data_IF_036821605688
#
_entry.id   IF_036821605688
#
_cell.length_a   1.000
_cell.length_b   1.000
_cell.length_c   1.000
_cell.angle_alpha   90.00
_cell.angle_beta   90.00
_cell.angle_gamma   90.00
#
_symmetry.space_group_name_H-M   'P 1'
#
loop_
_entity.id
_entity.type
_entity.pdbx_description
1 polymer ?
#
# COMPACT_ATOMS: atom_id res chain seq x y z
N UNK A 1 0.06 3.20 -11.06
CA UNK A 1 0.12 2.24 -10.84
C UNK A 1 0.26 1.34 -11.54
N UNK A 2 0.73 1.38 -12.48
CA UNK A 2 1.29 0.44 -13.73
C UNK A 2 2.14 -0.42 -13.59
N UNK A 3 3.29 0.77 -13.60
CA UNK A 3 4.54 0.34 -13.96
C UNK A 3 5.21 -0.97 -13.05
N UNK A 4 5.17 -0.24 -11.63
CA UNK A 4 5.68 -1.47 -10.67
C UNK A 4 5.37 -2.99 -10.67
N UNK A 5 4.16 -2.95 -11.18
CA UNK A 5 3.48 -4.28 -11.54
C UNK A 5 3.96 -4.85 -12.63
N UNK A 6 4.43 -4.22 -13.69
CA UNK A 6 5.54 -4.67 -14.82
C UNK A 6 6.68 -4.93 -14.35
N UNK A 7 7.13 -3.86 -13.72
CA UNK A 7 8.90 -4.38 -13.63
C UNK A 7 8.86 -5.67 -12.22
N UNK A 8 7.80 -6.09 -11.71
CA UNK A 8 7.98 -6.94 -10.63
C UNK A 8 7.48 -8.63 -11.47
N UNK A 9 6.76 -8.24 -12.79
CA UNK A 9 6.62 -9.08 -13.80
C UNK A 9 7.33 -9.29 -14.84
N UNK A 10 8.29 -8.36 -14.95
CA UNK A 10 9.42 -8.48 -15.75
C UNK A 10 10.73 -9.64 -14.99
N UNK A 11 10.84 -9.27 -13.80
CA UNK A 11 11.67 -10.03 -12.56
C UNK A 11 11.13 -11.28 -12.42
N UNK A 12 10.27 -11.90 -13.06
CA UNK A 12 9.80 -13.02 -13.03
C UNK A 12 10.39 -13.56 -14.12
N UNK A 13 9.98 -13.04 -15.47
CA UNK A 13 10.19 -13.90 -16.42
C UNK A 13 11.69 -13.97 -16.96
N UNK A 14 12.45 -13.15 -16.12
CA UNK A 14 13.71 -13.14 -16.60
C UNK A 14 14.28 -14.58 -16.01
N UNK A 15 13.87 -15.46 -15.04
CA UNK A 15 14.36 -16.72 -14.61
C UNK A 15 14.81 -17.86 -15.86
N UNK A 16 14.62 -17.69 -16.75
CA UNK A 16 14.05 -18.74 -18.10
C UNK A 16 15.19 -18.74 -19.20
N UNK A 17 16.40 -17.87 -18.74
CA UNK A 17 17.71 -18.27 -19.63
C UNK A 17 19.01 -18.23 -19.44
N UNK A 18 19.78 -18.40 -18.37
CA UNK A 18 20.63 -18.99 -18.36
C UNK A 18 20.84 -20.18 -17.11
N UNK A 19 21.51 -21.04 -17.83
CA UNK A 19 21.90 -22.14 -16.87
C UNK A 19 23.90 -22.53 -16.67
N UNK A 20 24.53 -21.19 -15.75
CA UNK A 20 25.78 -21.62 -15.31
C UNK A 20 25.84 -20.47 -14.28
N UNK A 21 25.67 -21.86 -13.00
CA UNK A 21 26.80 -21.58 -11.67
C UNK A 21 27.04 -20.57 -10.95
N UNK A 22 25.46 -19.70 -11.36
CA UNK A 22 25.27 -18.59 -10.14
C UNK A 22 23.88 -18.79 -9.45
N UNK A 23 23.67 -18.40 -8.02
CA UNK A 23 22.93 -18.89 -7.10
C UNK A 23 21.81 -18.33 -7.85
N UNK A 24 20.90 -19.28 -8.89
CA UNK A 24 19.80 -19.29 -9.36
C UNK A 24 18.69 -19.02 -8.37
N UNK A 25 18.04 -18.09 -8.80
CA UNK A 25 16.93 -17.65 -8.30
C UNK A 25 16.08 -18.47 -9.21
N UNK A 26 15.28 -19.50 -8.12
CA UNK A 26 14.04 -20.12 -8.01
C UNK A 26 13.17 -19.25 -8.88
N UNK A 27 12.60 -20.10 -9.95
CA UNK A 27 11.62 -19.79 -10.59
C UNK A 27 10.21 -19.60 -9.73
N UNK A 28 10.09 -18.59 -9.78
CA UNK A 28 8.75 -18.96 -9.36
C UNK A 28 8.92 -18.45 -7.12
N UNK A 29 10.40 -17.76 -7.48
CA UNK A 29 10.75 -17.68 -5.79
C UNK A 29 10.23 -15.95 -5.29
N UNK A 30 9.45 -15.78 -6.29
CA UNK A 30 8.71 -14.19 -5.83
C UNK A 30 7.37 -14.80 -6.48
N UNK A 31 6.33 -14.65 -4.86
CA UNK A 31 4.72 -14.79 -5.22
C UNK A 31 4.68 -13.42 -5.70
N UNK A 32 3.24 -13.70 -6.45
CA UNK A 32 2.75 -12.25 -6.61
C UNK A 32 2.47 -11.04 -6.08
N UNK A 33 2.70 -10.03 -6.47
CA UNK A 33 2.76 -9.32 -5.05
C UNK A 33 0.94 -8.66 -5.28
N UNK A 34 0.35 -9.14 -3.94
CA UNK A 34 -0.88 -8.59 -3.35
C UNK A 34 -0.73 -7.39 -3.11
N UNK A 35 -1.14 -6.48 -3.57
CA UNK A 35 -1.72 -4.86 -2.78
C UNK A 35 -2.36 -4.63 -1.64
N UNK A 36 -3.28 -5.74 -1.36
CA UNK A 36 -4.34 -5.65 -0.29
C UNK A 36 -4.13 -6.57 0.50
N UNK A 37 -2.38 -7.51 0.64
CA UNK A 37 -2.44 -7.55 1.86
C UNK A 37 -1.62 -6.98 2.97
N UNK A 38 -1.97 -7.62 3.95
CA UNK A 38 -1.37 -6.49 5.28
C UNK A 38 0.19 -5.94 4.73
N UNK A 39 0.18 -5.10 6.07
CA UNK A 39 1.67 -4.46 5.78
C UNK A 39 2.61 -4.91 6.30
N UNK A 40 2.69 -6.21 6.95
CA UNK A 40 3.81 -7.16 7.59
C UNK A 40 4.14 -8.03 5.99
N UNK A 41 2.98 -8.64 5.28
CA UNK A 41 3.20 -9.40 4.07
C UNK A 41 3.64 -8.32 2.66
N UNK A 42 3.17 -7.22 2.50
CA UNK A 42 3.99 -6.71 1.63
C UNK A 42 5.67 -6.36 2.04
N UNK A 43 5.44 -5.74 3.40
CA UNK A 43 6.95 -5.32 4.01
C UNK A 43 8.37 -6.96 3.44
N UNK A 44 7.66 -8.05 4.25
CA UNK A 44 8.18 -9.13 3.75
C UNK A 44 8.05 -9.20 2.09
N UNK A 45 7.60 -8.97 1.32
CA UNK A 45 7.44 -9.45 0.59
C UNK A 45 8.69 -8.79 -0.71
N UNK A 46 8.55 -7.16 0.34
CA UNK A 46 9.80 -6.17 -0.38
C UNK A 46 11.46 -6.89 0.24
N UNK A 47 11.03 -6.84 0.91
CA UNK A 47 12.71 -7.53 1.57
C UNK A 47 12.80 -8.59 1.05
N UNK A 48 12.08 -9.70 0.22
CA UNK A 48 12.44 -10.76 -0.45
C UNK A 48 12.68 -10.25 -2.07
N UNK A 49 11.87 -9.43 -2.42
CA UNK A 49 12.46 -8.59 -3.90
C UNK A 49 14.07 -8.57 -3.44
N UNK A 50 13.90 -7.44 -2.33
CA UNK A 50 15.78 -6.77 -2.59
C UNK A 50 16.64 -7.92 -2.46
N UNK A 51 16.24 -8.96 -1.79
CA UNK A 51 17.25 -9.85 -1.24
C UNK A 51 17.61 -10.33 -2.74
N UNK A 52 16.52 -10.91 -3.48
CA UNK A 52 16.92 -11.60 -4.49
C UNK A 52 17.68 -10.46 -5.83
N UNK A 53 16.48 -9.01 -5.96
CA UNK A 53 17.42 -8.19 -6.50
C UNK A 53 19.39 -7.86 -6.53
N UNK A 54 19.42 -7.91 -5.35
CA UNK A 54 21.10 -8.15 -4.74
C UNK A 54 21.77 -9.06 -4.99
N UNK A 55 21.42 -10.43 -5.18
CA UNK A 55 21.80 -11.38 -4.86
C UNK A 55 21.89 -12.38 -5.89
N UNK A 56 21.40 -12.12 -7.07
CA UNK A 56 21.37 -12.48 -8.08
C UNK A 56 22.36 -11.96 -9.22
N UNK A 57 23.48 -12.90 -10.07
CA UNK A 57 24.11 -12.53 -10.77
C UNK A 57 23.65 -12.27 -12.42
N UNK A 58 23.05 -10.73 -12.11
CA UNK A 58 23.04 -10.24 -13.68
C UNK A 58 23.95 -9.84 -14.12
N UNK A 59 23.75 -10.76 -15.88
CA UNK A 59 24.26 -10.03 -16.73
C UNK A 59 24.67 -8.49 -17.33
N UNK A 60 25.60 -7.90 -17.53
CA UNK A 60 26.03 -6.71 -17.83
C UNK A 60 24.57 -6.04 -18.68
N UNK A 61 23.86 -7.18 -19.60
CA UNK A 61 22.69 -6.78 -20.32
C UNK A 61 21.06 -6.20 -19.51
N UNK A 62 21.21 -6.73 -18.42
CA UNK A 62 19.98 -6.92 -16.86
C UNK A 62 20.65 -6.16 -16.30
N UNK A 63 22.00 -5.90 -15.74
CA UNK A 63 22.57 -4.51 -14.60
C UNK A 63 21.83 -3.49 -15.45
N UNK A 64 20.80 -2.94 -14.73
CA UNK A 64 20.13 -1.51 -14.79
C UNK A 64 21.64 -0.62 -14.76
N UNK A 65 21.16 0.42 -15.55
CA UNK A 65 22.40 1.21 -15.66
C UNK A 65 23.18 1.72 -14.42
N UNK A 66 24.27 2.15 -13.93
CA UNK A 66 24.44 2.87 -12.79
C UNK A 66 23.41 3.86 -12.07
N UNK A 67 23.33 4.74 -13.11
CA UNK A 67 22.41 5.70 -13.01
C UNK A 67 21.01 5.08 -12.88
N UNK A 68 20.61 4.08 -12.47
CA UNK A 68 19.39 3.22 -11.80
C UNK A 68 19.87 2.67 -10.97
N UNK A 69 20.92 2.57 -10.25
CA UNK A 69 21.48 1.91 -9.09
C UNK A 69 21.02 2.72 -8.29
N UNK A 70 21.33 4.13 -8.64
CA UNK A 70 21.25 5.11 -7.80
C UNK A 70 19.61 5.46 -7.20
N UNK A 71 18.77 5.52 -8.69
CA UNK A 71 17.54 5.01 -8.35
C UNK A 71 16.65 3.99 -7.74
N UNK A 72 17.84 3.31 -7.18
CA UNK A 72 16.78 2.18 -6.36
C UNK A 72 16.88 2.64 -4.96
N UNK A 73 17.17 3.91 -4.48
CA UNK A 73 17.10 4.07 -3.14
C UNK A 73 15.96 5.02 -3.05
N UNK A 74 15.61 5.85 -4.53
CA UNK A 74 14.30 6.56 -4.80
C UNK A 74 13.52 5.57 -5.24
N UNK A 75 13.66 4.48 -5.90
CA UNK A 75 12.69 3.13 -5.85
C UNK A 75 12.46 2.68 -4.98
N UNK A 76 13.29 2.54 -3.47
CA UNK A 76 12.82 2.10 -2.46
C UNK A 76 11.93 2.34 -1.66
N UNK A 77 12.23 4.45 -1.73
CA UNK A 77 11.64 5.53 -0.39
C UNK A 77 10.07 5.18 -1.17
N UNK A 78 10.18 5.46 -2.94
CA UNK A 78 8.61 5.58 -3.33
C UNK A 78 7.72 4.03 -3.20
N UNK A 79 8.25 3.02 -2.94
CA UNK A 79 7.67 1.75 -2.67
C UNK A 79 7.42 1.81 -1.36
N UNK A 80 8.32 2.25 -0.91
CA UNK A 80 8.19 2.30 1.21
C UNK A 80 6.58 3.38 1.27
N UNK A 81 7.01 4.05 0.70
CA UNK A 81 6.04 5.43 0.74
C UNK A 81 4.54 4.87 0.40
N UNK A 82 4.54 4.84 -0.69
CA UNK A 82 3.17 4.20 -1.49
C UNK A 82 3.03 2.93 -0.61
N UNK A 83 3.61 2.14 -0.53
CA UNK A 83 3.17 0.47 -0.75
C UNK A 83 3.49 -0.19 0.93
N UNK A 84 4.12 0.60 1.30
CA UNK A 84 4.50 0.24 3.02
C UNK A 84 3.90 1.01 3.77
N UNK A 85 3.10 2.01 3.55
CA UNK A 85 2.17 2.58 4.46
C UNK A 85 1.01 1.61 5.11
N UNK A 86 0.61 1.63 6.25
CA UNK A 86 -0.34 0.63 7.16
C UNK A 86 -1.77 0.68 6.41
N UNK A 87 -2.23 0.05 5.94
CA UNK A 87 -3.71 -0.28 5.60
C UNK A 87 -4.06 0.34 6.61
N UNK A 88 -4.49 1.54 5.87
CA UNK A 88 -5.36 2.56 7.32
C UNK A 88 -6.82 1.59 8.14
N UNK A 89 -6.42 1.68 9.26
CA UNK A 89 -7.10 0.27 9.82
C UNK A 89 -8.50 1.20 9.77
N UNK A 90 -9.94 0.30 9.81
CA UNK A 90 -10.81 0.52 9.79
C UNK A 90 -11.38 2.31 10.94
N UNK A 91 -10.82 1.93 12.02
CA UNK A 91 -10.77 3.03 12.67
C UNK A 91 -9.92 4.62 12.39
N UNK A 92 -8.69 4.36 12.17
CA UNK A 92 -8.51 5.51 11.06
C UNK A 92 -9.25 5.95 10.47
N UNK A 93 -9.89 5.41 9.37
CA UNK A 93 -10.39 5.67 8.11
C UNK A 93 -11.65 6.13 8.65
N UNK A 94 -12.09 5.64 9.50
CA UNK A 94 -13.20 6.69 10.34
C UNK A 94 -12.85 7.96 11.06
N UNK A 95 -12.08 7.90 11.67
CA UNK A 95 -11.54 9.19 12.42
C UNK A 95 -10.83 10.49 11.43
N UNK A 96 -9.79 9.92 10.21
CA UNK A 96 -9.33 10.49 9.33
C UNK A 96 -10.44 11.18 8.02
N UNK A 97 -11.79 11.00 8.42
CA UNK A 97 -12.75 11.55 6.89
C UNK A 97 -13.15 12.77 7.05
N UNK A 98 -12.52 13.23 6.01
CA UNK A 98 -13.34 14.91 5.19
C UNK A 98 -14.35 14.55 4.59
N UNK A 99 -15.05 15.74 4.61
CA UNK A 99 -16.05 16.40 3.62
C UNK A 99 -15.73 16.64 2.46
N UNK A 100 -16.01 16.20 1.08
CA UNK A 100 -15.50 16.51 -0.10
C UNK A 100 -16.34 17.69 -0.71
N UNK A 101 -15.01 18.46 -1.39
CA UNK A 101 -15.69 19.97 -2.18
C UNK A 101 -17.21 19.77 -2.87
N UNK A 102 -17.79 18.56 -3.49
CA UNK A 102 -18.92 18.29 -3.92
C UNK A 102 -19.84 18.17 -3.46
N UNK A 103 -19.78 17.34 -2.02
CA UNK A 103 -20.70 16.43 -1.23
C UNK A 103 -21.48 17.41 -0.29
N UNK A 104 -22.83 17.16 0.06
CA UNK A 104 -23.46 17.88 1.14
C UNK A 104 -23.28 17.87 1.75
N UNK A 105 -23.61 18.37 3.49
CA UNK A 105 -23.30 17.91 4.77
C UNK A 105 -24.11 16.00 4.89
N UNK A 106 -25.26 16.12 4.25
CA UNK A 106 -26.43 14.93 4.30
C UNK A 106 -25.17 13.77 3.57
N UNK A 107 -25.27 13.89 2.39
CA UNK A 107 -24.16 12.92 2.23
C UNK A 107 -23.22 12.56 2.40
N UNK A 108 -22.25 13.28 3.58
CA UNK A 108 -21.25 13.08 4.58
C UNK A 108 -21.75 12.44 5.37
N UNK A 109 -22.45 12.91 6.08
CA UNK A 109 -23.31 11.84 7.10
C UNK A 109 -23.24 10.26 6.51
N UNK A 110 -24.10 10.35 5.66
CA UNK A 110 -24.37 8.84 5.14
C UNK A 110 -23.20 8.06 4.91
N UNK A 111 -22.00 8.93 4.62
CA UNK A 111 -20.63 8.19 4.61
C UNK A 111 -19.91 7.63 5.37
N UNK A 112 -19.97 9.12 7.00
CA UNK A 112 -19.83 8.92 7.71
C UNK A 112 -19.85 7.58 8.80
N UNK A 113 -21.62 7.25 8.64
CA UNK A 113 -22.40 6.46 9.35
C UNK A 113 -21.91 5.29 8.59
N UNK A 114 -21.72 4.48 7.04
CA UNK A 114 -21.62 3.78 6.90
C UNK A 114 -19.67 3.37 7.12
N UNK A 115 -18.77 4.26 7.08
CA UNK A 115 -17.39 3.77 7.57
C UNK A 115 -17.66 3.53 8.90
N UNK A 116 -18.24 4.15 9.93
CA UNK A 116 -18.52 3.46 11.33
C UNK A 116 -18.82 2.36 11.64
N UNK A 117 -20.15 2.08 11.07
CA UNK A 117 -20.84 0.68 11.00
C UNK A 117 -19.57 -0.65 10.38
N UNK A 118 -18.83 0.02 9.98
CA UNK A 118 -17.69 -0.85 8.95
C UNK A 118 -16.80 -1.12 10.01
N UNK A 119 -16.26 -0.29 10.69
CA UNK A 119 -15.42 0.08 11.71
C UNK A 119 -15.55 -0.59 13.06
N UNK A 120 -16.93 -0.86 13.16
CA UNK A 120 -17.28 -1.44 14.70
C UNK A 120 -17.52 -0.91 15.31
N UNK A 121 -17.76 0.73 15.07
CA UNK A 121 -17.73 1.97 16.05
C UNK A 121 -19.41 1.58 16.84
N UNK A 122 -19.57 1.65 17.41
CA UNK A 122 -21.28 1.26 18.16
C UNK A 122 -21.85 3.17 18.46
N UNK A 123 -22.15 3.57 17.56
CA UNK A 123 -22.39 5.35 17.69
C UNK A 123 -23.84 4.86 18.16
N UNK A 124 -24.88 4.12 17.93
CA UNK A 124 -26.15 3.53 18.31
C UNK A 124 -26.52 3.37 19.44
N UNK A 125 -25.49 3.05 19.79
CA UNK A 125 -25.70 2.05 21.67
C UNK A 125 -25.83 2.72 22.70
N UNK A 126 -25.11 3.83 22.54
CA UNK A 126 -25.42 4.81 23.85
C UNK A 126 -24.91 6.36 23.42
N UNK A 127 -25.97 7.24 24.15
CA UNK A 127 -25.99 8.44 24.51
C UNK A 127 -24.25 9.49 24.01
N UNK A 128 -23.52 8.97 25.03
CA UNK A 128 -21.88 9.24 24.56
C UNK A 128 -21.16 8.98 23.51
N UNK A 129 -21.58 7.49 22.77
CA UNK A 129 -21.06 7.09 21.44
C UNK A 129 -21.85 7.95 19.98
N UNK A 130 -22.87 8.26 20.60
CA UNK A 130 -23.77 9.13 19.81
C UNK A 130 -23.07 10.46 19.86
N UNK A 131 -23.12 10.82 20.72
CA UNK A 131 -22.55 12.37 21.16
C UNK A 131 -21.03 12.46 19.70
N UNK A 132 -19.87 11.45 20.30
CA UNK A 132 -19.25 11.47 19.97
C UNK A 132 -18.75 11.54 18.51
N UNK A 133 -19.93 10.74 18.26
CA UNK A 133 -20.21 10.34 16.12
C UNK A 133 -20.47 11.83 15.63
N UNK A 134 -21.32 12.64 16.51
CA UNK A 134 -21.76 13.63 15.85
C UNK A 134 -20.99 14.87 15.80
N UNK A 135 -19.72 14.67 17.08
CA UNK A 135 -18.23 15.45 16.81
C UNK A 135 -17.87 15.15 15.92
N UNK A 136 -17.53 13.99 15.58
CA UNK A 136 -16.64 13.72 14.99
C UNK A 136 -17.26 14.55 13.40
N UNK A 137 -18.48 14.41 12.95
CA UNK A 137 -19.47 14.64 11.84
C UNK A 137 -18.76 16.48 11.76
N UNK A 138 -19.53 16.96 13.09
CA UNK A 138 -19.05 18.65 13.09
C UNK A 138 -17.40 19.28 13.00
N UNK A 139 -16.34 18.42 13.69
CA UNK A 139 -15.29 18.69 13.39
C UNK A 139 -14.80 18.49 11.91
N UNK A 140 -15.23 17.77 11.24
CA UNK A 140 -14.97 17.26 9.72
C UNK A 140 -15.33 18.65 8.88
N UNK A 141 -17.17 18.80 9.33
CA UNK A 141 -17.25 20.25 8.72
C UNK A 141 -16.48 21.62 9.01
N UNK A 142 -15.95 21.36 9.76
CA UNK A 142 -15.26 22.91 10.45
C UNK A 142 -13.45 23.10 9.64
N UNK A 143 -13.26 21.43 9.85
CA UNK A 143 -11.85 21.53 9.03
C UNK A 143 -11.93 21.89 7.27
N UNK A 144 -12.90 21.40 6.86
CA UNK A 144 -12.88 21.81 5.88
C UNK A 144 -13.42 23.32 5.35
N UNK A 145 -13.39 24.51 5.91
CA UNK A 145 -13.82 25.75 5.91
C UNK A 145 -12.70 26.80 5.76
#
# INVERSE_FOLDING_TARGET
MSWMVNLARSLRNYSDQYDYGATLIPHGALENLDEHAILKERMDWWGRFMYYSMMGSWDDSTRLPNETQSNWMALAHVFKSEWCRSVESKGERYYGMDMRDQETPRMFLCRLKKVAKNAGIRFEKTVSEREAHIRQFFCALSDNR
#
